data_IF_117172710987
#
_entry.id   IF_117172710987
#
_cell.length_a   1.000
_cell.length_b   1.000
_cell.length_c   1.000
_cell.angle_alpha   90.00
_cell.angle_beta   90.00
_cell.angle_gamma   90.00
#
_symmetry.space_group_name_H-M   'P 1'
#
loop_
_entity.id
_entity.type
_entity.pdbx_description
1 polymer ?
#
# COMPACT_ATOMS: atom_id res chain seq x y z
N UNK A 1 4.88 -9.26 -21.64
CA UNK A 1 4.27 -9.63 -20.81
C UNK A 1 3.28 -8.92 -19.70
N UNK A 2 2.18 -9.87 -19.32
CA UNK A 2 1.66 -9.09 -18.10
C UNK A 2 2.12 -9.39 -17.18
N UNK A 3 2.57 -7.76 -16.37
CA UNK A 3 2.93 -7.73 -14.73
C UNK A 3 2.00 -7.78 -14.24
N UNK A 4 2.08 -8.42 -13.12
CA UNK A 4 1.31 -8.76 -12.30
C UNK A 4 1.19 -7.51 -11.28
N UNK A 5 0.18 -7.15 -10.50
CA UNK A 5 -0.42 -5.86 -9.68
C UNK A 5 -0.31 -6.01 -8.14
N UNK A 6 0.16 -5.40 -7.82
CA UNK A 6 -0.20 -5.38 -6.08
C UNK A 6 -0.66 -4.16 -5.65
N UNK A 7 -1.49 -4.24 -4.66
CA UNK A 7 -1.66 -3.18 -3.69
C UNK A 7 -1.24 -3.17 -2.51
N UNK A 8 -1.11 -2.00 -2.10
CA UNK A 8 -0.64 -2.00 -0.49
C UNK A 8 -1.05 -0.44 0.01
N UNK A 9 -0.86 -0.47 1.30
CA UNK A 9 -1.74 0.40 1.66
C UNK A 9 0.01 1.53 2.35
N UNK A 10 0.32 2.23 2.71
CA UNK A 10 1.35 2.95 3.59
C UNK A 10 0.39 3.68 5.28
N UNK A 11 0.90 2.53 6.16
CA UNK A 11 0.26 3.02 7.65
C UNK A 11 1.09 3.39 8.66
N UNK A 12 0.66 3.95 9.64
CA UNK A 12 1.51 4.43 10.87
C UNK A 12 1.29 5.54 11.67
N UNK A 13 1.85 5.88 12.70
CA UNK A 13 1.27 7.21 13.42
C UNK A 13 1.76 8.62 12.08
N UNK A 14 1.28 9.53 12.98
CA UNK A 14 1.49 10.87 12.09
C UNK A 14 3.30 10.90 12.40
N UNK A 15 4.13 12.10 11.36
CA UNK A 15 5.43 11.93 11.38
C UNK A 15 6.29 10.80 11.22
N UNK A 16 5.48 9.59 11.12
CA UNK A 16 6.81 8.61 11.04
C UNK A 16 7.38 8.47 9.64
N UNK A 17 6.65 9.76 8.41
CA UNK A 17 7.28 9.84 7.25
C UNK A 17 6.75 8.86 6.33
N UNK A 18 5.47 8.39 6.44
CA UNK A 18 4.69 7.74 5.23
C UNK A 18 4.50 8.92 3.91
N UNK A 19 4.31 9.82 3.80
CA UNK A 19 4.51 10.57 2.83
C UNK A 19 6.14 11.01 2.36
N UNK A 20 6.83 11.16 2.80
CA UNK A 20 8.24 11.04 2.54
C UNK A 20 8.48 9.67 1.88
N UNK A 21 8.43 8.76 2.24
CA UNK A 21 8.67 6.84 1.91
C UNK A 21 8.08 7.06 0.53
N UNK A 22 6.53 7.45 0.42
CA UNK A 22 6.31 7.21 -0.77
C UNK A 22 7.08 8.23 -1.95
N UNK A 23 6.96 9.77 -1.65
CA UNK A 23 7.22 10.47 -2.50
C UNK A 23 8.97 9.95 -3.06
N UNK A 24 9.59 9.47 -1.79
CA UNK A 24 10.92 9.22 -2.86
C UNK A 24 10.75 7.77 -3.04
N UNK A 25 9.93 6.62 -2.99
CA UNK A 25 9.51 5.56 -3.74
C UNK A 25 9.44 6.05 -5.39
N UNK A 26 8.20 6.80 -5.59
CA UNK A 26 7.98 7.18 -6.73
C UNK A 26 8.69 8.01 -7.47
N UNK A 27 9.96 9.04 -6.48
CA UNK A 27 10.96 9.59 -7.38
C UNK A 27 11.67 8.48 -7.55
N UNK A 28 12.86 7.76 -6.66
CA UNK A 28 13.29 6.40 -7.20
C UNK A 28 12.78 5.55 -8.43
N UNK A 29 11.98 5.16 -8.54
CA UNK A 29 11.32 4.09 -9.64
C UNK A 29 10.91 4.91 -10.90
N UNK A 30 11.02 6.40 -10.80
CA UNK A 30 11.44 7.29 -12.01
C UNK A 30 8.85 7.32 -12.68
N UNK A 31 8.49 7.22 -11.65
CA UNK A 31 6.90 7.59 -11.89
C UNK A 31 6.58 8.96 -11.83
N UNK A 32 7.23 9.75 -11.07
CA UNK A 32 7.74 11.46 -11.17
C UNK A 32 7.98 11.99 -12.87
N UNK A 33 7.08 12.68 -13.42
CA UNK A 33 7.66 13.50 -14.83
C UNK A 33 8.97 14.56 -14.51
N UNK A 34 9.72 15.00 -15.03
CA UNK A 34 10.69 15.94 -15.24
C UNK A 34 10.24 17.42 -14.69
N UNK A 35 8.79 17.74 -15.33
CA UNK A 35 8.10 19.11 -15.21
C UNK A 35 7.36 19.04 -13.42
N UNK A 36 7.21 18.11 -12.99
CA UNK A 36 6.84 17.92 -11.62
C UNK A 36 7.60 18.07 -10.40
N UNK A 37 8.94 17.36 -11.15
CA UNK A 37 10.75 17.54 -10.15
C UNK A 37 10.89 18.47 -10.36
N UNK A 38 10.67 19.13 -11.68
CA UNK A 38 11.39 20.97 -11.24
C UNK A 38 10.64 21.49 -10.64
N UNK A 39 9.12 20.97 -10.16
CA UNK A 39 8.14 22.23 -9.43
C UNK A 39 8.52 21.67 -8.13
N UNK A 40 8.28 20.33 -7.55
CA UNK A 40 9.30 19.82 -6.44
C UNK A 40 10.10 21.05 -5.49
N UNK A 41 11.10 20.59 -6.91
CA UNK A 41 12.52 21.66 -6.22
C UNK A 41 12.00 22.80 -6.10
N UNK A 42 11.34 23.78 -6.70
CA UNK A 42 10.70 25.00 -6.20
C UNK A 42 10.04 25.33 -5.00
N UNK A 43 9.25 24.08 -4.71
CA UNK A 43 8.11 24.47 -3.78
C UNK A 43 8.95 23.78 -2.70
N UNK A 44 9.86 22.29 -2.53
CA UNK A 44 10.48 22.37 -1.21
C UNK A 44 11.58 23.58 -0.39
N UNK A 45 12.26 24.60 -1.69
CA UNK A 45 12.70 25.66 -1.09
C UNK A 45 11.71 26.72 -0.67
N UNK A 46 10.47 26.38 -0.66
CA UNK A 46 9.39 27.29 -0.62
C UNK A 46 8.59 26.91 1.03
N UNK A 47 8.39 25.73 0.72
CA UNK A 47 7.34 25.24 1.92
C UNK A 47 8.33 23.94 2.45
N UNK A 48 9.20 23.18 2.04
CA UNK A 48 9.87 22.33 2.41
C UNK A 48 10.25 22.36 4.06
N UNK A 49 9.88 21.27 4.77
CA UNK A 49 10.15 21.34 6.53
C UNK A 49 11.51 20.82 6.26
N UNK A 50 12.52 20.10 4.84
CA UNK A 50 14.21 19.32 4.95
C UNK A 50 15.12 20.66 4.92
N UNK A 51 15.13 22.07 5.35
CA UNK A 51 16.13 22.62 4.84
C UNK A 51 16.28 22.86 3.45
N UNK A 52 17.56 22.35 3.61
CA UNK A 52 18.05 22.72 1.86
C UNK A 52 17.63 21.71 0.68
N UNK A 53 17.31 20.30 1.43
CA UNK A 53 16.99 18.97 0.94
C UNK A 53 15.95 19.26 0.33
N UNK A 54 15.75 18.30 -0.86
CA UNK A 54 14.03 17.69 -1.24
C UNK A 54 13.23 17.16 -0.82
N UNK A 55 12.12 17.99 -0.45
CA UNK A 55 10.87 17.36 0.28
C UNK A 55 9.97 16.77 -0.27
N UNK A 56 10.36 15.00 -0.54
CA UNK A 56 9.42 14.54 -1.52
C UNK A 56 8.06 14.21 -0.47
N UNK A 57 7.80 14.69 0.70
CA UNK A 57 6.26 14.69 0.95
C UNK A 57 5.55 15.93 0.27
N UNK A 58 5.67 16.63 -0.14
CA UNK A 58 5.21 17.59 -1.29
C UNK A 58 4.61 16.86 -2.40
N UNK A 59 5.18 15.62 -3.11
CA UNK A 59 4.76 15.28 -4.38
C UNK A 59 3.47 14.62 -3.68
N UNK A 60 3.36 14.65 -2.42
CA UNK A 60 1.61 13.70 -2.42
C UNK A 60 0.59 14.57 -2.19
N UNK A 61 0.76 15.67 -1.48
CA UNK A 61 -0.13 16.68 -1.09
C UNK A 61 -1.08 17.37 -1.95
N UNK A 62 -2.34 16.87 -2.10
CA UNK A 62 -3.02 16.98 -3.42
C UNK A 62 -4.57 17.99 -2.62
N UNK A 63 -4.34 18.07 -1.41
CA UNK A 63 -5.77 18.64 -1.23
C UNK A 63 -5.04 20.13 -0.39
N UNK A 64 -5.75 21.72 -0.78
CA UNK A 64 -5.13 22.46 -0.13
C UNK A 64 -5.16 22.50 1.28
N UNK A 65 -6.27 21.60 1.83
CA UNK A 65 -6.19 21.52 3.39
C UNK A 65 -4.96 20.38 4.10
N UNK A 66 -4.56 19.09 3.00
CA UNK A 66 -3.10 18.86 3.73
C UNK A 66 -2.12 19.38 3.54
N UNK A 67 -2.00 20.67 2.31
CA UNK A 67 -0.73 21.06 2.50
C UNK A 67 -0.55 22.77 3.78
N UNK A 68 -2.02 22.92 3.81
CA UNK A 68 -1.88 24.04 4.86
C UNK A 68 -1.59 23.36 6.18
N UNK A 69 -2.08 21.84 6.61
CA UNK A 69 -2.17 21.58 8.08
C UNK A 69 -1.32 20.35 7.92
N UNK A 70 -0.23 19.84 7.35
CA UNK A 70 0.92 19.62 6.61
C UNK A 70 0.70 17.69 7.36
N UNK A 71 -0.85 17.09 6.72
CA UNK A 71 -1.09 15.94 7.52
C UNK A 71 -1.81 15.39 6.12
N UNK A 72 -2.08 14.23 5.81
CA UNK A 72 -2.85 13.63 5.32
C UNK A 72 -4.17 13.32 5.28
N UNK A 73 -5.17 13.77 5.40
CA UNK A 73 -6.66 13.28 5.59
C UNK A 73 -7.45 12.23 4.95
N UNK A 74 -7.24 12.37 3.51
CA UNK A 74 -8.12 11.68 2.70
C UNK A 74 -7.36 10.23 2.13
N UNK A 75 -7.99 9.15 1.27
CA UNK A 75 -6.91 8.29 1.17
C UNK A 75 -6.66 8.59 -0.56
N UNK A 76 -5.81 9.07 -0.69
CA UNK A 76 -4.74 9.14 -2.02
C UNK A 76 -4.10 7.34 -3.02
N UNK A 77 -4.51 7.89 -3.98
CA UNK A 77 -4.48 6.23 -4.52
C UNK A 77 -2.95 7.06 -5.94
N UNK A 78 -1.99 6.26 -5.32
CA UNK A 78 -0.39 6.36 -6.56
C UNK A 78 -0.15 5.66 -7.01
N UNK A 79 0.09 5.47 -8.56
CA UNK A 79 0.10 4.33 -9.33
C UNK A 79 1.73 4.32 -9.98
N UNK A 80 2.78 2.87 -9.86
CA UNK A 80 3.65 3.20 -10.56
C UNK A 80 4.48 1.56 -10.78
N UNK A 81 5.45 1.42 -11.04
CA UNK A 81 5.51 -0.01 -12.08
C UNK A 81 7.06 0.49 -12.33
N UNK A 82 7.59 -1.18 -12.19
CA UNK A 82 8.87 -1.85 -11.84
C UNK A 82 9.01 -2.58 -13.31
N UNK A 83 10.35 -2.85 -14.00
CA UNK A 83 10.10 -4.14 -14.70
C UNK A 83 9.35 -5.29 -14.56
N UNK A 84 9.24 -5.57 -13.27
CA UNK A 84 8.48 -7.00 -13.02
C UNK A 84 6.93 -6.57 -12.50
N UNK A 85 6.81 -5.76 -11.73
CA UNK A 85 5.63 -5.36 -11.18
C UNK A 85 4.63 -4.18 -11.16
N UNK A 86 3.51 -4.37 -11.87
CA UNK A 86 2.78 -2.70 -11.45
C UNK A 86 2.38 -2.91 -10.22
N UNK A 87 1.72 -1.14 -9.30
CA UNK A 87 1.52 -1.27 -7.96
C UNK A 87 1.15 -0.22 -8.00
N UNK A 88 -0.18 -0.36 -7.13
CA UNK A 88 -1.30 0.80 -6.78
C UNK A 88 -0.95 0.87 -5.14
N UNK A 89 -0.60 2.31 -4.59
CA UNK A 89 -0.49 2.45 -3.18
C UNK A 89 -1.28 3.17 -2.89
N UNK A 90 -1.99 2.85 -2.03
CA UNK A 90 -3.10 3.70 -0.92
C UNK A 90 -1.78 4.65 0.02
N UNK A 91 -2.08 5.88 0.00
CA UNK A 91 -1.62 6.78 1.06
C UNK A 91 -2.27 6.63 1.73
N UNK A 92 -2.72 6.77 3.37
CA UNK A 92 -3.22 6.53 4.46
C UNK A 92 -3.19 7.79 5.41
N UNK A 93 -4.04 8.33 5.79
CA UNK A 93 -3.79 9.39 7.36
C UNK A 93 -3.34 8.52 8.10
N UNK A 94 -2.22 9.28 8.72
CA UNK A 94 -2.25 8.66 10.61
C UNK A 94 -2.65 9.33 11.84
N UNK A 95 -3.63 10.04 11.44
CA UNK A 95 -4.03 10.91 12.54
C UNK A 95 -5.31 9.78 12.77
N UNK A 96 -5.37 9.83 14.37
CA UNK A 96 -6.53 9.12 15.01
C UNK A 96 -8.15 9.36 14.80
N UNK A 97 -8.20 10.92 14.56
CA UNK A 97 -9.49 11.04 13.74
C UNK A 97 -10.05 10.74 12.33
N UNK A 98 -8.72 10.36 11.05
CA UNK A 98 -8.90 9.88 10.22
C UNK A 98 -8.82 8.46 10.12
N UNK A 99 -8.64 7.34 11.49
CA UNK A 99 -8.62 5.90 11.25
C UNK A 99 -9.87 4.96 10.08
N UNK A 100 -10.80 5.78 9.89
CA UNK A 100 -12.12 5.46 9.00
C UNK A 100 -11.38 5.07 7.42
N UNK A 101 -10.44 6.33 7.23
CA UNK A 101 -9.87 6.67 5.66
C UNK A 101 -9.25 5.46 5.31
N UNK A 102 -8.04 5.22 6.67
CA UNK A 102 -6.75 4.66 6.61
C UNK A 102 -7.83 2.94 6.65
N UNK A 103 -9.13 2.74 6.92
CA UNK A 103 -9.58 1.09 6.88
C UNK A 103 -10.03 0.97 5.00
N UNK A 104 -10.23 2.21 4.93
CA UNK A 104 -10.63 2.20 3.60
C UNK A 104 -10.02 1.94 2.39
N UNK A 105 -8.27 2.23 2.68
CA UNK A 105 -7.77 2.28 1.66
C UNK A 105 -6.95 0.39 2.36
N UNK A 106 -6.91 -0.02 3.37
CA UNK A 106 -7.19 -1.06 4.26
C UNK A 106 -7.49 -2.50 3.54
N UNK A 107 -8.75 -2.01 3.16
CA UNK A 107 -9.76 -2.80 2.50
C UNK A 107 -9.89 -3.65 1.07
N UNK A 108 -8.51 -3.14 0.50
CA UNK A 108 -8.83 -3.45 -0.84
C UNK A 108 -6.73 -3.68 -0.94
N UNK A 109 -6.27 -3.13 0.06
CA UNK A 109 -4.73 -4.26 -0.18
C UNK A 109 -4.35 -5.43 -0.18
N UNK A 110 -3.79 -6.01 -0.95
CA UNK A 110 -2.90 -7.02 -0.57
C UNK A 110 -1.74 -7.05 0.19
N UNK A 111 -1.29 -6.18 0.47
CA UNK A 111 -0.10 -5.75 1.67
C UNK A 111 0.12 -4.38 2.57
N UNK A 112 0.37 -4.42 3.53
CA UNK A 112 0.56 -3.09 4.21
C UNK A 112 2.09 -2.78 4.84
N UNK A 113 2.78 -1.63 4.64
CA UNK A 113 3.52 -1.53 5.23
C UNK A 113 3.49 -0.24 5.85
N UNK A 114 3.73 -0.74 7.14
CA UNK A 114 3.53 -0.49 8.74
C UNK A 114 4.63 0.66 9.11
N UNK A 115 5.12 1.93 8.42
CA UNK A 115 5.80 2.40 9.09
C UNK A 115 6.21 3.19 10.76
N UNK A 116 7.20 2.71 11.33
CA UNK A 116 7.51 3.27 12.76
C UNK A 116 8.90 4.31 12.55
N UNK A 117 8.62 5.10 13.29
CA UNK A 117 9.99 6.34 13.88
C UNK A 117 10.79 5.51 14.77
N UNK A 118 11.56 5.23 14.40
CA UNK A 118 12.87 4.49 15.38
C UNK A 118 13.47 5.05 16.60
N UNK A 119 13.29 6.57 16.88
CA UNK A 119 13.32 7.06 18.26
C UNK A 119 11.87 6.86 19.31
N UNK A 120 10.92 6.55 18.60
CA UNK A 120 9.58 6.46 19.07
C UNK A 120 9.16 5.43 19.37
N UNK A 121 9.79 4.25 18.51
CA UNK A 121 9.17 2.53 18.34
C UNK A 121 7.60 2.42 18.06
N UNK A 122 7.13 1.43 19.17
CA UNK A 122 5.87 0.94 18.76
C UNK A 122 4.79 2.13 19.29
N UNK A 123 4.07 2.71 19.00
CA UNK A 123 2.87 3.48 19.51
C UNK A 123 1.61 3.07 19.52
N UNK A 124 0.35 3.82 20.55
CA UNK A 124 -0.66 3.59 20.40
C UNK A 124 -1.57 3.60 18.42
N UNK A 125 -1.15 4.63 18.18
CA UNK A 125 -1.67 4.51 16.65
C UNK A 125 -1.10 2.92 15.66
N UNK A 126 0.00 2.76 15.82
CA UNK A 126 0.53 1.72 14.98
C UNK A 126 0.44 0.36 15.11
N UNK A 127 -0.09 0.38 16.62
CA UNK A 127 -0.83 -0.65 17.04
C UNK A 127 -2.47 -0.95 16.76
N UNK A 128 -2.90 -0.03 16.11
CA UNK A 128 -3.99 0.71 15.65
C UNK A 128 -4.45 0.18 14.30
N UNK A 129 -3.79 0.61 13.61
CA UNK A 129 -3.35 0.15 12.22
C UNK A 129 -3.01 -0.86 12.01
N UNK A 130 -2.10 -1.51 12.63
CA UNK A 130 -1.64 -3.26 12.46
C UNK A 130 -3.10 -3.78 12.32
N UNK A 131 -3.76 -3.58 13.67
CA UNK A 131 -4.69 -4.21 13.80
C UNK A 131 -6.06 -4.20 12.81
N UNK A 132 -5.96 -3.22 12.37
CA UNK A 132 -7.03 -2.98 11.29
C UNK A 132 -6.50 -4.16 9.75
N UNK A 133 -5.54 -3.54 9.99
CA UNK A 133 -4.62 -4.48 8.61
C UNK A 133 -4.94 -6.01 9.20
N UNK A 134 -4.60 -6.63 9.89
CA UNK A 134 -5.00 -8.08 10.46
C UNK A 134 -6.35 -8.24 9.93
N UNK A 135 -7.75 -7.82 11.08
CA UNK A 135 -9.19 -7.70 10.74
C UNK A 135 -9.42 -8.02 9.10
N UNK A 136 -8.35 -6.95 8.60
CA UNK A 136 -8.98 -6.95 6.33
C UNK A 136 -8.16 -8.48 6.33
N UNK A 137 -7.56 -9.22 7.35
CA UNK A 137 -7.16 -10.46 6.57
C UNK A 137 -6.07 -10.32 5.53
N UNK A 138 -5.49 -8.83 5.61
CA UNK A 138 -3.45 -8.64 4.81
C UNK A 138 -2.68 -9.53 5.23
N UNK A 139 -2.52 -10.33 4.62
CA UNK A 139 -1.57 -11.40 5.10
C UNK A 139 -0.02 -11.05 4.75
N UNK A 140 0.60 -10.14 4.14
CA UNK A 140 1.82 -9.72 3.50
C UNK A 140 1.96 -8.56 4.55
N UNK A 141 2.65 -8.26 5.67
CA UNK A 141 3.05 -7.11 6.87
C UNK A 141 4.43 -7.03 6.51
N UNK A 142 4.50 -5.76 6.05
CA UNK A 142 5.88 -5.02 5.95
C UNK A 142 6.10 -4.04 7.35
N UNK A 143 6.82 -4.08 8.27
CA UNK A 143 7.27 -2.95 8.97
C UNK A 143 8.54 -2.67 8.97
N UNK A 144 8.47 -1.35 7.89
CA UNK A 144 9.80 -0.28 8.19
C UNK A 144 9.72 0.70 9.19
N UNK A 145 10.97 0.30 9.48
CA UNK A 145 11.82 1.20 11.13
C UNK A 145 12.05 2.39 10.66
N UNK A 146 11.57 3.54 10.18
CA UNK A 146 12.01 4.60 9.90
C UNK A 146 12.89 5.55 10.20
N UNK A 147 13.90 6.77 9.67
CA UNK A 147 14.19 7.10 10.38
C UNK A 147 16.14 6.69 11.04
N UNK A 148 15.68 6.03 10.94
CA UNK A 148 17.29 4.97 11.11
C UNK A 148 18.21 5.90 11.20
N UNK A 149 18.56 6.86 10.69
CA UNK A 149 19.01 7.87 10.30
C UNK A 149 19.60 8.56 11.54
N UNK A 150 18.44 9.00 12.60
CA UNK A 150 18.02 10.08 13.57
C UNK A 150 18.35 9.22 15.06
N UNK A 151 18.82 7.56 14.83
CA UNK A 151 19.29 6.92 15.82
C UNK A 151 20.79 6.44 15.60
N UNK A 152 21.16 6.98 14.09
CA UNK A 152 22.94 6.87 13.80
C UNK A 152 22.84 5.18 13.49
N UNK A 153 22.27 4.60 12.66
CA UNK A 153 21.76 3.17 12.03
C UNK A 153 22.25 2.29 13.11
N UNK A 154 21.39 2.52 14.48
CA UNK A 154 22.07 1.71 15.25
C UNK A 154 21.13 0.11 15.07
N UNK A 155 22.15 -0.53 15.48
CA UNK A 155 21.25 -2.13 15.32
C UNK A 155 20.55 -2.93 16.34
N UNK A 156 21.25 -2.08 17.61
CA UNK A 156 20.37 -2.63 18.94
C UNK A 156 19.11 -1.60 19.13
N UNK A 157 18.53 -0.88 18.63
CA UNK A 157 17.29 -0.07 18.54
C UNK A 157 16.93 -0.55 17.47
N UNK A 158 16.91 -1.24 16.36
CA UNK A 158 16.31 -2.00 15.39
C UNK A 158 15.33 -3.25 16.09
N UNK A 159 16.93 -3.87 16.40
CA UNK A 159 16.66 -4.92 17.16
C UNK A 159 15.17 -4.98 18.44
N UNK A 160 15.47 -3.92 19.15
CA UNK A 160 14.74 -3.64 20.33
C UNK A 160 13.03 -3.53 20.02
N UNK A 161 13.37 -2.48 18.84
CA UNK A 161 11.86 -2.36 17.87
C UNK A 161 11.08 -3.78 17.39
N UNK A 162 11.91 -4.70 17.03
CA UNK A 162 11.23 -5.53 16.07
C UNK A 162 11.04 -6.54 17.25
N UNK A 163 11.11 -6.83 18.31
CA UNK A 163 10.86 -7.72 19.54
C UNK A 163 9.60 -7.06 20.10
N UNK A 164 9.95 -5.87 20.20
CA UNK A 164 8.35 -5.50 20.77
C UNK A 164 7.25 -5.33 20.05
N UNK A 165 7.60 -5.40 18.46
CA UNK A 165 6.29 -5.43 17.42
C UNK A 165 6.09 -7.14 17.53
N UNK A 166 6.78 -8.14 17.21
CA UNK A 166 6.47 -9.56 17.72
C UNK A 166 6.12 -10.08 18.82
N UNK A 167 6.19 -9.31 20.27
CA UNK A 167 5.36 -9.61 21.21
C UNK A 167 3.85 -9.22 20.85
N UNK A 168 3.35 -7.72 20.14
CA UNK A 168 2.40 -7.56 19.83
C UNK A 168 1.89 -7.99 18.78
N UNK A 169 2.08 -8.77 17.72
CA UNK A 169 2.05 -9.12 16.59
C UNK A 169 1.22 -10.34 16.76
N UNK A 170 2.10 -11.03 17.95
CA UNK A 170 1.80 -12.72 18.55
C UNK A 170 0.38 -12.09 19.26
N UNK A 171 0.12 -11.28 20.01
CA UNK A 171 -0.87 -11.10 21.04
C UNK A 171 -2.41 -11.04 20.28
N UNK A 172 -2.17 -10.44 19.03
CA UNK A 172 -3.32 -10.00 18.18
C UNK A 172 -3.32 -11.45 17.16
N UNK A 173 -2.73 -12.52 17.25
CA UNK A 173 -2.68 -13.30 16.46
C UNK A 173 -2.23 -13.02 14.40
N UNK A 174 -1.29 -12.14 14.49
CA UNK A 174 -0.64 -12.00 13.38
C UNK A 174 0.84 -12.49 13.35
N UNK A 175 0.65 -13.17 12.03
CA UNK A 175 1.44 -14.35 11.45
C UNK A 175 2.41 -13.37 10.55
N UNK A 176 4.26 -13.82 10.88
CA UNK A 176 5.10 -13.29 10.28
C UNK A 176 5.39 -12.23 9.54
N UNK A 177 5.03 -10.57 10.60
CA UNK A 177 5.53 -9.56 9.97
C UNK A 177 7.39 -10.08 9.41
N UNK A 178 7.67 -8.70 8.29
CA UNK A 178 9.01 -8.84 7.62
C UNK A 178 9.16 -7.57 8.04
N UNK A 179 10.19 -6.97 8.89
CA UNK A 179 10.90 -5.92 9.31
C UNK A 179 11.78 -5.58 8.18
N UNK A 180 12.08 -4.40 7.92
CA UNK A 180 13.53 -3.65 7.40
C UNK A 180 13.38 -2.32 7.64
N UNK A 181 14.57 -2.08 8.19
CA UNK A 181 15.25 -0.34 8.33
C UNK A 181 15.36 0.04 7.76
N UNK A 182 14.82 1.34 7.48
CA UNK A 182 14.98 2.23 6.47
C UNK A 182 15.50 3.78 6.73
N UNK A 183 15.78 4.69 6.02
CA UNK A 183 15.53 6.11 6.01
C UNK A 183 14.98 6.87 4.77
N UNK A 184 13.58 7.72 4.55
CA UNK A 184 13.12 7.78 4.19
C UNK A 184 13.58 9.16 3.45
N UNK A 185 14.56 9.80 3.90
CA UNK A 185 15.12 11.25 3.80
C UNK A 185 15.81 10.54 2.89
N UNK A 186 17.18 9.72 3.32
CA UNK A 186 18.34 9.30 2.73
C UNK A 186 18.39 8.03 1.45
N UNK A 187 17.38 7.44 1.33
CA UNK A 187 16.90 6.60 0.36
C UNK A 187 16.99 5.20 1.21
N UNK A 188 18.09 4.90 2.19
CA UNK A 188 18.57 3.78 2.66
C UNK A 188 17.41 2.89 2.77
N UNK A 189 17.66 2.01 2.34
CA UNK A 189 17.33 0.50 1.80
C UNK A 189 15.47 0.52 1.25
N UNK A 190 15.26 1.63 0.78
CA UNK A 190 14.37 1.89 -0.43
C UNK A 190 13.92 1.36 -1.31
N UNK A 191 14.65 1.21 -2.17
CA UNK A 191 15.12 1.04 -4.01
C UNK A 191 16.08 -0.11 -4.02
N UNK A 192 17.39 0.80 -3.16
CA UNK A 192 18.96 -0.27 -3.08
C UNK A 192 18.99 -0.70 -1.56
N UNK A 193 19.78 -1.40 -1.47
CA UNK A 193 20.37 -1.91 -0.27
C UNK A 193 21.34 -0.71 0.28
N UNK A 194 21.43 0.02 1.70
CA UNK A 194 22.05 0.96 2.24
C UNK A 194 23.32 0.29 2.61
N UNK A 195 24.87 1.26 2.34
CA UNK A 195 25.57 1.29 2.79
C UNK A 195 26.06 1.62 4.09
N UNK A 196 25.06 2.30 4.69
CA UNK A 196 24.82 2.52 6.20
C UNK A 196 24.48 1.59 6.91
N UNK A 197 23.76 0.75 6.57
CA UNK A 197 23.24 -0.57 7.65
C UNK A 197 23.76 -1.61 7.06
N UNK A 198 25.17 -2.31 6.49
CA UNK A 198 25.41 -3.26 6.29
C UNK A 198 25.19 -4.44 7.02
N UNK A 199 24.49 -4.28 8.20
CA UNK A 199 24.26 -5.16 9.30
C UNK A 199 23.07 -5.89 8.95
N UNK A 200 22.16 -5.09 7.77
CA UNK A 200 20.74 -5.63 7.71
C UNK A 200 21.15 -6.72 6.58
N UNK A 201 21.37 -7.79 6.36
CA UNK A 201 21.31 -8.56 5.25
C UNK A 201 19.93 -8.94 4.39
N UNK A 202 18.88 -8.57 4.81
CA UNK A 202 18.10 -8.42 3.71
C UNK A 202 17.52 -7.84 2.64
N UNK A 203 16.74 -7.73 1.71
CA UNK A 203 16.34 -7.28 0.70
C UNK A 203 16.06 -5.31 1.08
N UNK A 204 16.49 -4.78 -0.02
CA UNK A 204 15.46 -3.26 0.17
C UNK A 204 13.92 -3.23 0.03
N UNK A 205 13.04 -2.50 0.73
CA UNK A 205 11.61 -2.09 0.34
C UNK A 205 11.15 -2.69 -0.59
N UNK A 206 12.00 -2.03 -1.87
CA UNK A 206 10.77 -2.63 -3.18
C UNK A 206 11.46 -3.87 -3.67
N UNK A 207 11.87 -4.64 -3.49
CA UNK A 207 12.67 -5.87 -3.61
C UNK A 207 11.62 -6.51 -2.62
N UNK A 208 11.07 -6.29 -1.84
CA UNK A 208 10.14 -7.11 -0.55
C UNK A 208 8.86 -7.09 -1.18
N UNK A 209 8.58 -5.96 -2.00
CA UNK A 209 7.16 -5.35 -2.55
C UNK A 209 6.76 -6.39 -3.78
N UNK A 210 8.18 -6.42 -4.12
CA UNK A 210 8.03 -7.34 -6.06
C UNK A 210 7.98 -8.79 -5.63
N UNK A 211 8.48 -9.30 -4.39
CA UNK A 211 8.72 -10.28 -4.45
C UNK A 211 7.35 -11.27 -3.13
N UNK A 212 6.56 -10.44 -3.17
CA UNK A 212 5.36 -10.89 -2.21
C UNK A 212 4.77 -11.43 -3.55
N UNK A 213 4.50 -13.19 -3.12
CA UNK A 213 3.47 -13.96 -3.74
C UNK A 213 1.98 -13.78 -3.81
N UNK A 214 1.45 -13.16 -4.74
CA UNK A 214 -0.22 -13.25 -4.64
C UNK A 214 -0.68 -14.63 -4.74
N UNK A 215 -0.27 -15.58 -5.27
CA UNK A 215 -0.90 -16.62 -5.90
C UNK A 215 -2.01 -17.14 -5.36
N UNK A 216 -2.16 -16.90 -3.68
CA UNK A 216 -3.17 -17.54 -2.75
C UNK A 216 -4.78 -17.05 -2.71
N UNK A 217 -4.95 -16.37 -3.56
CA UNK A 217 -6.02 -15.34 -3.86
C UNK A 217 -7.00 -16.12 -5.08
N UNK A 218 -6.73 -16.33 -5.68
CA UNK A 218 -7.12 -17.15 -7.08
C UNK A 218 -6.93 -19.03 -6.93
N UNK A 219 -8.04 -19.13 -6.47
CA UNK A 219 -8.16 -20.68 -5.97
C UNK A 219 -8.95 -20.78 -7.61
N UNK A 220 -8.32 -20.67 -8.87
CA UNK A 220 -8.45 -20.88 -9.61
C UNK A 220 -9.88 -22.45 -10.14
N UNK A 221 -9.37 -23.30 -8.79
CA UNK A 221 -9.69 -24.49 -8.67
C UNK A 221 -11.59 -24.63 -8.48
N UNK A 222 -11.74 -23.43 -7.35
CA UNK A 222 -12.73 -23.01 -6.82
C UNK A 222 -14.26 -22.55 -7.57
N UNK A 223 -15.08 -22.80 -7.06
CA UNK A 223 -16.57 -22.32 -8.22
C UNK A 223 -16.50 -20.88 -8.02
N UNK A 224 -16.54 -20.34 -8.80
CA UNK A 224 -16.69 -19.20 -9.79
C UNK A 224 -17.67 -18.44 -8.96
N UNK A 225 -17.18 -17.63 -8.25
CA UNK A 225 -18.11 -16.37 -7.44
C UNK A 225 -17.69 -14.80 -7.99
N UNK A 226 -18.67 -14.06 -7.67
CA UNK A 226 -18.41 -12.57 -8.39
C UNK A 226 -19.42 -12.12 -7.67
N UNK A 227 -19.21 -10.86 -6.55
CA UNK A 227 -20.06 -9.73 -5.62
C UNK A 227 -20.47 -8.97 -7.02
N UNK A 228 -21.67 -8.71 -7.18
CA UNK A 228 -22.57 -7.95 -8.34
C UNK A 228 -22.58 -6.20 -7.50
N UNK A 229 -21.36 -5.60 -8.03
CA UNK A 229 -21.30 -4.17 -7.22
C UNK A 229 -21.89 -3.23 -7.99
N UNK A 230 -22.42 -3.48 -9.50
CA UNK A 230 -22.83 -2.37 -10.01
C UNK A 230 -23.65 -3.11 -11.30
N UNK A 231 -24.77 -2.57 -11.74
CA UNK A 231 -25.65 -2.92 -12.49
C UNK A 231 -25.92 -2.06 -13.63
N UNK A 232 -25.16 -2.20 -14.75
CA UNK A 232 -24.97 -1.69 -15.96
C UNK A 232 -26.20 -1.45 -16.79
N UNK A 233 -26.99 -0.44 -16.99
CA UNK A 233 -27.58 -0.25 -18.24
C UNK A 233 -27.71 0.89 -18.79
N UNK A 234 -26.98 1.20 -20.02
CA UNK A 234 -26.74 2.53 -20.45
C UNK A 234 -27.78 2.60 -21.44
N UNK A 235 -28.51 1.83 -21.98
CA UNK A 235 -29.31 1.93 -22.70
C UNK A 235 -31.12 0.65 -22.50
N UNK A 236 -32.03 0.55 -23.44
CA UNK A 236 -33.08 -0.17 -23.67
C UNK A 236 -32.72 -1.60 -23.35
N UNK A 237 -31.73 -1.69 -24.14
CA UNK A 237 -31.65 -2.95 -24.67
C UNK A 237 -30.01 -3.97 -24.13
N UNK A 238 -29.44 -3.34 -23.41
CA UNK A 238 -28.38 -3.57 -22.93
C UNK A 238 -29.15 -3.52 -20.96
N UNK A 239 -28.62 -5.10 -20.49
CA UNK A 239 -28.79 -4.93 -18.97
C UNK A 239 -27.58 -5.77 -18.63
N UNK A 240 -25.99 -5.72 -17.93
CA UNK A 240 -25.11 -6.21 -17.46
C UNK A 240 -25.03 -6.08 -16.58
N UNK A 241 -24.54 -6.99 -15.12
CA UNK A 241 -23.65 -6.99 -13.97
C UNK A 241 -22.11 -6.99 -13.85
N UNK A 242 -21.46 -6.17 -13.07
CA UNK A 242 -20.25 -5.68 -13.07
C UNK A 242 -19.87 -6.08 -11.48
N UNK A 243 -18.45 -6.89 -11.29
CA UNK A 243 -18.24 -7.23 -10.28
C UNK A 243 -16.73 -7.90 -10.37
N UNK A 244 -15.96 -8.14 -9.16
CA UNK A 244 -14.51 -8.55 -9.37
C UNK A 244 -14.59 -9.99 -8.96
N UNK A 245 -14.67 -10.92 -9.87
CA UNK A 245 -14.24 -12.51 -9.60
C UNK A 245 -13.73 -12.77 -8.22
N UNK A 246 -13.80 -13.60 -7.33
CA UNK A 246 -13.50 -13.65 -5.64
C UNK A 246 -12.62 -14.93 -6.04
N UNK A 247 -12.94 -15.98 -6.68
CA UNK A 247 -12.46 -17.32 -6.93
C UNK A 247 -13.48 -17.65 -8.26
N UNK A 248 -12.46 -18.80 -8.50
CA UNK A 248 -13.00 -19.80 -9.91
C UNK A 248 -12.96 -19.07 -11.30
N UNK A 249 -12.88 -18.98 -12.44
CA UNK A 249 -13.55 -18.62 -13.94
C UNK A 249 -14.93 -18.87 -14.40
N UNK A 250 -14.97 -18.05 -15.16
CA UNK A 250 -16.26 -18.46 -16.03
C UNK A 250 -15.98 -18.29 -17.30
N UNK A 251 -16.91 -18.64 -17.89
CA UNK A 251 -16.89 -18.39 -19.62
C UNK A 251 -18.58 -18.26 -20.05
N UNK A 252 -18.24 -18.01 -21.12
CA UNK A 252 -19.64 -17.87 -22.20
C UNK A 252 -20.37 -19.22 -21.77
N UNK A 253 -21.78 -18.84 -21.85
CA UNK A 253 -22.70 -20.47 -21.73
C UNK A 253 -22.27 -20.72 -20.54
N UNK A 254 -21.49 -20.69 -19.70
CA UNK A 254 -21.61 -20.83 -17.93
C UNK A 254 -22.79 -21.04 -17.57
N UNK A 255 -23.11 -22.13 -16.60
CA UNK A 255 -24.63 -21.79 -15.83
C UNK A 255 -24.23 -21.21 -14.83
N UNK A 256 -24.68 -19.95 -14.51
CA UNK A 256 -24.86 -20.03 -13.09
C UNK A 256 -25.67 -19.63 -11.99
N UNK A 257 -25.80 -19.26 -10.76
CA UNK A 257 -26.52 -19.42 -9.89
C UNK A 257 -26.37 -17.97 -9.27
N UNK A 258 -28.03 -17.22 -9.43
CA UNK A 258 -27.60 -15.89 -8.78
C UNK A 258 -28.34 -15.81 -7.07
N UNK A 259 -27.57 -15.47 -6.68
CA UNK A 259 -28.51 -15.27 -4.67
C UNK A 259 -28.60 -13.81 -4.62
N UNK A 260 -29.54 -13.74 -3.33
CA UNK A 260 -29.93 -14.72 -2.92
C UNK A 260 -30.87 -15.37 -3.72
N UNK A 261 -31.70 -15.19 -4.56
CA UNK A 261 -32.94 -15.63 -5.26
C UNK A 261 -32.76 -17.19 -5.88
N UNK A 262 -31.36 -17.80 -5.96
CA UNK A 262 -31.57 -19.12 -6.15
C UNK A 262 -31.66 -19.09 -7.87
N UNK A 263 -32.26 -18.79 -8.29
CA UNK A 263 -32.43 -18.50 -9.68
C UNK A 263 -30.94 -18.87 -11.06
N UNK A 264 -31.05 -19.94 -11.75
CA UNK A 264 -30.22 -19.74 -12.50
C UNK A 264 -30.26 -19.50 -13.65
N UNK A 265 -29.38 -19.07 -13.81
CA UNK A 265 -29.21 -18.12 -16.18
C UNK A 265 -27.57 -18.79 -16.44
N UNK A 266 -27.54 -18.61 -17.55
CA UNK A 266 -26.46 -18.72 -18.65
C UNK A 266 -25.73 -17.39 -18.62
N UNK A 267 -24.51 -17.27 -18.96
CA UNK A 267 -23.47 -16.28 -19.16
C UNK A 267 -23.59 -15.95 -20.62
N UNK A 268 -24.50 -14.71 -20.96
CA UNK A 268 -24.62 -14.71 -22.35
C UNK A 268 -22.99 -14.19 -23.09
N UNK A 269 -22.25 -13.07 -22.78
CA UNK A 269 -21.38 -12.37 -22.75
C UNK A 269 -19.90 -12.22 -21.45
N UNK A 270 -19.52 -11.68 -22.04
CA UNK A 270 -18.33 -11.25 -20.81
C UNK A 270 -17.97 -10.18 -21.90
N UNK A 271 -17.78 -8.77 -21.58
CA UNK A 271 -17.49 -7.42 -21.83
C UNK A 271 -16.20 -7.48 -20.53
N UNK A 272 -15.06 -6.87 -21.52
CA UNK A 272 -13.79 -6.34 -20.95
C UNK A 272 -13.75 -4.98 -21.59
N UNK A 273 -12.78 -3.90 -20.79
CA UNK A 273 -12.05 -3.29 -21.51
C UNK A 273 -10.97 -2.77 -22.84
N UNK A 274 -10.94 -4.29 -23.09
CA UNK A 274 -10.34 -4.66 -24.18
C UNK A 274 -10.89 -5.37 -25.27
N UNK A 275 -12.32 -5.24 -25.07
CA UNK A 275 -13.30 -5.88 -25.89
C UNK A 275 -13.93 -7.35 -25.29
N UNK A 276 -15.02 -7.90 -26.15
CA UNK A 276 -15.79 -8.97 -25.70
C UNK A 276 -14.66 -10.43 -26.16
#
# INVERSE_FOLDING_TARGET
LNKSLLRFITCGSVDDGKSTLLGRLLFETKAVFSDQFSQLQADSKKFGTQGDSIDYALLLDGLSAEQEQGITIDVAYRFFSTEKRKFIVADTPGHEQYTRNMATGASTADAAVILMDARKGILAQTKRHSYICHLFGIKHIIVAVNKMDLVTYEKLRFQAIVEDYKLFAASIGMVDPSFIPISGIHGDNIVSVSENMKWHKGPSLLKLLEDINLEDRTTLSQPFRMPVQLVNRPNSDFRGVSGTSISGYISKNDEVSVFPSGKKTKVKEIISPNGS
#
